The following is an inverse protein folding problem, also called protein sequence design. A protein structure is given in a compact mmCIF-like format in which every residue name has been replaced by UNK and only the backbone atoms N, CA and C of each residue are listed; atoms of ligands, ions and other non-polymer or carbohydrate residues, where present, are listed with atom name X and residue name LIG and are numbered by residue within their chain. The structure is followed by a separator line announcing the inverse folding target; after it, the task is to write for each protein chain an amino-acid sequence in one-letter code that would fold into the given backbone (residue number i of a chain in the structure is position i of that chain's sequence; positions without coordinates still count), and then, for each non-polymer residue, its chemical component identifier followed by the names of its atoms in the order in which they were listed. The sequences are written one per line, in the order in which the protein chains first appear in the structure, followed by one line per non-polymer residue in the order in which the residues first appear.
data_IF_523149205692
#
_entry.id   IF_523149205692
#
_cell.length_a   1.000
_cell.length_b   1.000
_cell.length_c   1.000
_cell.angle_alpha   90.00
_cell.angle_beta   90.00
_cell.angle_gamma   90.00
#
_symmetry.space_group_name_H-M   'P 1'
#
loop_
_entity.id
_entity.type
_entity.pdbx_description
1 polymer ?
#
# COMPACT_ATOMS: atom_id res chain seq x y z
N UNK A 1 -2.59 21.65 10.58
CA UNK A 1 -3.04 20.53 11.17
C UNK A 1 -3.43 19.57 10.52
N UNK A 2 -3.38 19.83 9.02
CA UNK A 2 -3.77 18.93 7.74
C UNK A 2 -3.09 18.17 7.35
N UNK A 3 -1.18 19.11 7.14
CA UNK A 3 -0.42 18.32 6.61
C UNK A 3 0.30 16.75 7.78
N UNK A 4 -0.14 17.26 9.39
CA UNK A 4 0.48 16.74 10.44
C UNK A 4 -0.61 15.57 9.76
N UNK A 5 -1.49 15.21 9.71
CA UNK A 5 -2.82 14.30 9.58
C UNK A 5 -2.17 13.36 8.41
N UNK A 6 -1.86 14.10 7.64
CA UNK A 6 -1.62 13.55 5.60
C UNK A 6 -0.30 12.75 5.92
N UNK A 7 1.27 13.73 6.51
CA UNK A 7 1.77 12.62 6.92
C UNK A 7 1.85 11.30 7.46
N UNK A 8 1.56 11.31 9.00
CA UNK A 8 0.96 10.20 9.80
C UNK A 8 0.34 9.05 9.03
N UNK A 9 -0.43 9.77 8.04
CA UNK A 9 -1.87 8.94 7.23
C UNK A 9 -0.65 7.98 6.49
N UNK A 10 0.36 9.05 5.77
CA UNK A 10 0.83 8.35 4.57
C UNK A 10 2.00 7.30 5.22
N UNK A 11 2.74 7.54 6.19
CA UNK A 11 3.40 6.96 7.01
C UNK A 11 2.99 5.64 7.56
N UNK A 12 1.54 5.35 6.92
CA UNK A 12 0.41 3.93 7.92
C UNK A 12 -0.27 4.12 8.43
N UNK A 13 -0.01 4.89 9.71
CA UNK A 13 -1.27 4.58 10.61
C UNK A 13 -2.49 4.65 10.40
N UNK A 14 -3.32 4.32 11.38
CA UNK A 14 -4.97 4.13 11.40
C UNK A 14 -5.40 5.63 11.89
N UNK A 15 -6.73 5.95 11.65
CA UNK A 15 -7.16 6.84 12.43
C UNK A 15 -6.99 7.34 13.74
N UNK A 16 -7.45 6.42 14.45
CA UNK A 16 -7.24 5.92 15.92
C UNK A 16 -5.98 6.35 16.73
N UNK A 17 -4.88 6.27 15.86
CA UNK A 17 -3.32 6.45 16.38
C UNK A 17 -3.25 7.47 15.86
N UNK A 18 -3.71 7.83 14.92
CA UNK A 18 -3.48 9.26 14.54
C UNK A 18 -4.25 10.74 14.99
N UNK A 19 -5.57 10.08 15.69
CA UNK A 19 -6.22 10.71 16.75
C UNK A 19 -5.53 10.65 17.91
N UNK A 20 -4.42 9.38 18.90
CA UNK A 20 -3.93 9.65 19.81
C UNK A 20 -3.13 10.49 20.02
N UNK A 21 -2.10 10.86 18.61
CA UNK A 21 -1.17 11.13 18.21
C UNK A 21 -1.15 12.56 18.40
N UNK A 22 -2.44 13.21 17.67
CA UNK A 22 -2.50 14.58 17.55
C UNK A 22 -3.44 14.95 18.65
N UNK A 23 -3.83 14.58 19.23
CA UNK A 23 -5.02 14.44 20.49
C UNK A 23 -6.39 15.37 19.72
N UNK A 24 -6.66 14.49 18.66
CA UNK A 24 -8.20 15.08 18.16
C UNK A 24 -8.86 13.59 17.86
N UNK A 25 -10.11 13.63 17.64
CA UNK A 25 -11.21 12.72 17.59
C UNK A 25 -10.68 12.12 16.36
N UNK A 26 -11.15 10.73 16.13
CA UNK A 26 -10.55 10.03 14.34
C UNK A 26 -12.15 10.23 14.05
N UNK A 27 -13.09 11.06 14.05
CA UNK A 27 -13.72 11.72 12.98
C UNK A 27 -13.69 12.98 12.04
N UNK A 28 -12.61 13.27 13.34
CA UNK A 28 -11.78 14.80 13.04
C UNK A 28 -10.72 14.73 12.01
N UNK A 29 -10.09 13.38 12.33
CA UNK A 29 -8.98 12.88 11.06
C UNK A 29 -9.85 12.59 9.85
N UNK A 30 -10.91 11.97 9.56
CA UNK A 30 -11.59 11.45 8.74
C UNK A 30 -12.09 13.21 7.89
N UNK A 31 -12.26 14.19 8.67
CA UNK A 31 -12.89 15.23 8.36
C UNK A 31 -11.42 15.89 7.35
N UNK A 32 -10.31 16.08 8.25
CA UNK A 32 -9.11 16.38 7.28
C UNK A 32 -8.87 15.46 6.44
N UNK A 33 -8.83 14.24 6.21
CA UNK A 33 -8.53 13.47 4.81
C UNK A 33 -9.20 14.20 3.73
N UNK A 34 -10.59 13.99 3.86
CA UNK A 34 -11.49 14.20 2.99
C UNK A 34 -10.78 15.99 2.14
N UNK A 35 -10.71 16.76 3.14
CA UNK A 35 -10.55 17.90 2.71
C UNK A 35 -9.20 17.76 2.13
N UNK A 36 -7.88 17.40 2.65
CA UNK A 36 -6.86 16.91 2.00
C UNK A 36 -6.77 16.26 0.70
N UNK A 37 -7.95 15.52 0.24
CA UNK A 37 -7.91 14.69 -0.85
C UNK A 37 -8.28 15.48 -1.66
N UNK A 38 -9.34 16.42 -1.61
CA UNK A 38 -9.90 17.28 -2.35
C UNK A 38 -8.77 18.46 -2.79
N UNK A 39 -8.48 19.23 -1.96
CA UNK A 39 -7.35 20.03 -2.45
C UNK A 39 -6.08 19.95 -2.80
N UNK A 40 -5.55 18.26 -3.10
CA UNK A 40 -4.52 17.64 -3.39
C UNK A 40 -5.15 16.78 -4.66
N UNK A 41 -6.45 16.62 -5.10
CA UNK A 41 -6.77 16.39 -6.33
C UNK A 41 -6.44 14.38 -5.92
N UNK A 42 -6.13 13.95 -5.25
CA UNK A 42 -5.68 12.55 -4.94
C UNK A 42 -6.94 11.84 -4.24
N UNK A 43 -7.17 10.34 -5.18
CA UNK A 43 -8.50 9.53 -4.90
C UNK A 43 -8.36 8.26 -3.98
N UNK A 44 -6.82 8.24 -3.36
CA UNK A 44 -6.36 7.31 -2.38
C UNK A 44 -5.02 7.70 -2.13
N UNK A 45 -4.82 6.63 -0.80
CA UNK A 45 -3.71 6.88 -0.05
C UNK A 45 -2.46 6.63 -0.44
N UNK A 46 -2.67 6.03 -1.56
CA UNK A 46 -0.88 6.10 -2.39
C UNK A 46 -0.58 7.29 -3.15
N UNK A 47 -1.82 7.58 -3.82
CA UNK A 47 -1.75 9.08 -4.37
C UNK A 47 -1.32 10.06 -3.39
N UNK A 48 -1.82 10.04 -2.60
CA UNK A 48 -1.27 10.85 -1.05
C UNK A 48 -0.07 10.58 -0.31
N UNK A 49 0.32 9.73 -0.15
CA UNK A 49 1.92 9.56 -0.22
C UNK A 49 2.29 9.57 -0.95
N UNK A 50 2.43 9.21 -1.97
CA UNK A 50 3.53 9.69 -3.25
C UNK A 50 3.37 11.97 -3.25
N UNK A 51 2.01 12.51 -3.17
CA UNK A 51 2.46 13.94 -3.13
C UNK A 51 2.82 14.21 -1.91
N UNK A 52 3.08 13.82 -0.77
CA UNK A 52 4.07 13.91 0.49
C UNK A 52 5.59 13.90 0.55
N UNK A 53 5.58 12.29 -0.45
CA UNK A 53 7.12 12.06 -0.81
C UNK A 53 7.69 12.41 -1.72
N UNK A 54 6.75 12.82 -2.85
CA UNK A 54 7.46 13.64 -4.27
C UNK A 54 8.40 15.37 -3.52
N UNK A 55 7.90 15.27 -2.33
CA UNK A 55 8.92 16.98 -1.96
C UNK A 55 10.19 16.13 -1.86
N UNK A 56 10.69 14.98 -1.51
CA UNK A 56 12.26 14.29 -1.15
C UNK A 56 12.53 13.56 -2.32
N UNK A 57 12.35 13.52 -3.82
CA UNK A 57 13.07 12.95 -4.78
C UNK A 57 12.20 13.90 -6.16
N UNK A 58 13.64 13.69 -7.01
CA UNK A 58 13.65 14.57 -8.35
C UNK A 58 13.85 12.88 -9.21
N UNK A 59 12.63 12.89 -9.82
CA UNK A 59 12.42 12.01 -10.89
C UNK A 59 13.13 10.33 -11.31
N UNK A 60 13.04 9.94 -12.61
CA UNK A 60 12.14 10.42 -13.33
C UNK A 60 10.74 9.14 -13.76
N UNK A 61 10.14 9.71 -14.73
CA UNK A 61 8.66 9.55 -15.07
C UNK A 61 8.91 8.12 -15.89
N UNK A 62 7.34 7.11 -15.27
CA UNK A 62 6.91 6.38 -16.19
C UNK A 62 5.68 5.59 -15.91
N UNK A 63 4.65 6.40 -15.36
CA UNK A 63 3.23 5.99 -15.02
C UNK A 63 2.47 7.31 -14.97
N UNK A 64 1.47 7.01 -15.79
CA UNK A 64 0.67 8.29 -15.88
C UNK A 64 -0.53 8.71 -14.36
N UNK A 65 -0.44 9.35 -14.23
CA UNK A 65 -0.57 9.93 -12.12
C UNK A 65 -1.75 9.48 -12.12
N UNK A 66 -3.03 8.86 -13.44
CA UNK A 66 -3.97 8.89 -12.56
C UNK A 66 -4.61 7.35 -13.43
N UNK A 67 -3.24 6.43 -13.09
CA UNK A 67 -3.39 4.86 -13.39
C UNK A 67 -3.34 4.20 -11.64
N UNK A 68 -4.25 4.17 -11.08
CA UNK A 68 -4.79 3.70 -9.96
C UNK A 68 -3.56 2.43 -9.60
N UNK A 69 -2.94 2.41 -8.75
CA UNK A 69 -1.07 2.20 -8.25
C UNK A 69 -1.89 0.23 -8.27
N UNK A 70 -1.47 -0.72 -8.76
CA UNK A 70 -1.51 -2.02 -8.62
C UNK A 70 -0.17 -2.48 -8.13
N UNK A 71 -1.03 -3.39 -6.90
CA UNK A 71 0.69 -4.59 -6.52
C UNK A 71 0.30 -5.66 -6.41
N UNK A 72 1.53 -5.65 -7.74
CA UNK A 72 1.91 -6.85 -8.21
C UNK A 72 2.37 -8.04 -6.76
N UNK A 73 1.79 -8.80 -6.83
CA UNK A 73 2.62 -10.72 -5.46
C UNK A 73 3.12 -11.51 -6.82
N UNK A 74 4.72 -11.79 -6.32
CA UNK A 74 5.39 -13.39 -7.20
C UNK A 74 5.30 -13.57 -6.57
N UNK A 75 5.42 -15.01 -6.74
CA UNK A 75 5.25 -16.25 -5.79
C UNK A 75 7.09 -16.09 -5.59
N UNK A 76 7.03 -16.87 -4.24
CA UNK A 76 8.28 -16.67 -3.13
C UNK A 76 8.87 -18.38 -4.08
N UNK A 77 10.27 -18.20 -4.41
CA UNK A 77 10.70 -19.39 -4.91
C UNK A 77 11.74 -19.94 -3.95
N UNK A 78 11.22 -21.01 -3.43
CA UNK A 78 12.39 -21.97 -2.54
C UNK A 78 13.54 -22.13 -3.20
N UNK A 79 15.13 -22.11 -3.21
CA UNK A 79 16.12 -22.61 -3.30
C UNK A 79 16.61 -24.04 -3.17
N UNK A 80 16.02 -24.19 -1.77
CA UNK A 80 16.50 -25.68 -1.27
C UNK A 80 15.70 -26.79 -2.29
N UNK A 81 15.97 -28.34 -2.10
CA UNK A 81 16.03 -28.95 -2.71
C UNK A 81 14.63 -29.80 -1.66
N UNK A 82 14.60 -29.11 -0.59
CA UNK A 82 13.89 -29.77 0.58
C UNK A 82 11.96 -29.26 0.31
N UNK A 83 11.36 -30.14 0.03
CA UNK A 83 9.50 -29.65 0.16
C UNK A 83 8.86 -29.35 1.12
N UNK A 84 9.72 -29.23 2.40
CA UNK A 84 8.76 -28.84 3.42
C UNK A 84 9.19 -27.19 3.15
N UNK A 85 10.26 -26.90 2.86
CA UNK A 85 10.94 -25.36 2.72
C UNK A 85 9.74 -24.92 0.95
N UNK A 86 9.61 -25.55 0.00
CA UNK A 86 8.78 -25.14 -1.37
C UNK A 86 7.11 -25.33 -0.63
N UNK A 87 6.82 -26.29 0.15
CA UNK A 87 5.62 -26.05 0.64
C UNK A 87 5.40 -24.32 1.49
N UNK A 88 5.90 -24.19 2.98
CA UNK A 88 6.15 -23.49 3.08
C UNK A 88 6.44 -21.94 2.30
N UNK A 89 7.45 -22.18 1.46
CA UNK A 89 7.03 -20.42 0.42
C UNK A 89 6.06 -20.51 -0.41
N UNK A 90 5.37 -21.52 -0.90
CA UNK A 90 3.82 -21.28 -1.39
C UNK A 90 2.40 -21.33 -0.41
N UNK A 91 2.75 -21.52 0.68
CA UNK A 91 1.53 -21.09 1.67
C UNK A 91 2.26 -19.57 2.37
N UNK A 92 3.30 -19.05 2.09
CA UNK A 92 3.87 -17.38 2.53
C UNK A 92 3.41 -16.56 1.37
N UNK A 93 3.64 -17.01 0.29
CA UNK A 93 2.95 -16.50 -1.30
C UNK A 93 1.50 -15.72 -1.24
N UNK A 94 0.88 -17.21 -0.46
CA UNK A 94 -0.66 -17.16 -0.39
C UNK A 94 -1.36 -16.79 0.73
N UNK A 95 -0.43 -16.33 1.72
CA UNK A 95 -1.10 -15.61 2.87
C UNK A 95 -0.58 -14.12 2.59
N UNK A 96 0.58 -13.53 2.44
CA UNK A 96 0.96 -12.26 1.80
C UNK A 96 0.03 -11.80 0.67
N UNK A 97 -0.29 -12.43 0.05
CA UNK A 97 -1.41 -12.02 -1.20
C UNK A 97 -2.88 -12.15 -0.47
N UNK A 98 -2.95 -12.69 0.28
CA UNK A 98 -4.43 -12.79 0.69
C UNK A 98 -4.94 -11.78 1.90
N UNK A 99 -3.95 -11.37 2.66
CA UNK A 99 -3.29 -10.05 3.29
C UNK A 99 -3.64 -8.88 3.17
N UNK A 100 -2.51 -9.04 1.85
CA UNK A 100 -2.50 -7.44 1.10
C UNK A 100 -3.53 -7.14 0.58
N UNK A 101 -4.60 -8.35 -0.17
CA UNK A 101 -5.78 -8.42 -1.30
C UNK A 101 -7.02 -7.68 0.00
N UNK A 102 -7.04 -8.14 1.02
CA UNK A 102 -8.32 -7.43 2.14
C UNK A 102 -7.41 -6.02 1.89
N UNK A 103 -6.77 -5.43 1.97
CA UNK A 103 -6.71 -3.93 1.87
C UNK A 103 -7.06 -3.04 0.38
N UNK A 104 -8.16 -2.44 0.95
CA UNK A 104 -9.31 -1.75 -0.22
C UNK A 104 -8.24 -0.96 -0.91
N UNK A 105 -6.80 -0.24 -0.20
CA UNK A 105 -6.56 0.84 -0.85
C UNK A 105 -5.54 0.75 -2.15
N UNK A 106 -5.42 -0.80 -2.02
CA UNK A 106 -4.51 -0.71 -3.57
C UNK A 106 -4.95 -2.06 -3.92
N UNK A 107 -5.09 -2.62 -5.49
CA UNK A 107 -5.79 -3.67 -5.95
C UNK A 107 -4.29 -4.61 -5.87
N UNK A 108 -4.30 -5.87 -5.75
CA UNK A 108 -3.48 -7.19 -5.40
C UNK A 108 -3.24 -7.75 -6.97
N UNK A 109 -2.63 -7.85 -7.28
CA UNK A 109 -2.06 -9.06 -8.39
C UNK A 109 -1.68 -9.99 -8.40
N UNK A 110 -1.93 -11.52 -7.69
CA UNK A 110 -0.81 -12.18 -8.10
C UNK A 110 -0.82 -13.21 -9.21
N UNK A 111 0.65 -13.47 -9.35
CA UNK A 111 1.07 -13.57 -10.69
C UNK A 111 1.57 -14.96 -10.41
N UNK A 112 0.84 -15.99 -10.65
CA UNK A 112 1.27 -17.12 -10.87
C UNK A 112 1.94 -17.49 -12.33
N UNK A 113 3.24 -17.90 -11.98
CA UNK A 113 4.33 -18.33 -13.05
C UNK A 113 3.81 -19.72 -13.26
N UNK A 114 3.44 -20.19 -14.63
CA UNK A 114 2.43 -21.56 -14.52
C UNK A 114 4.04 -22.33 -14.94
N UNK A 115 4.68 -22.93 -13.92
CA UNK A 115 5.61 -23.91 -13.66
C UNK A 115 5.26 -25.11 -14.91
N UNK A 116 5.96 -24.46 -15.78
CA UNK A 116 6.36 -25.63 -16.97
C UNK A 116 6.18 -26.99 -16.53
N UNK A 117 4.89 -27.93 -16.91
CA UNK A 117 4.84 -29.18 -16.73
C UNK A 117 6.33 -29.59 -17.64
N UNK A 118 7.52 -30.42 -16.89
CA UNK A 118 8.66 -31.00 -17.50
C UNK A 118 8.78 -31.85 -16.49
#
# INVERSE_FOLDING_TARGET
RERAVAERFAAGMTYREIGEVLFIAPSTVRTHLAAIYEKLGVSNKVALARRISTVADTAPAAASPDASPVLAVFPIECLSGDESWRRFAEGLSSDITIDLARYAGIPVIAFHTMKSLG
#
